data_IF_427979960493
#
_entry.id   IF_427979960493
#
_cell.length_a   1.000
_cell.length_b   1.000
_cell.length_c   1.000
_cell.angle_alpha   90.00
_cell.angle_beta   90.00
_cell.angle_gamma   90.00
#
_symmetry.space_group_name_H-M   'P 1'
#
loop_
_entity.id
_entity.type
_entity.pdbx_description
1 polymer ?
#
# COMPACT_ATOMS: atom_id res chain seq x y z
N UNK A 1 -18.05 15.29 -28.50
CA UNK A 1 -17.43 14.71 -27.18
C UNK A 1 -17.25 13.06 -26.62
N UNK A 2 -16.59 12.39 -26.96
CA UNK A 2 -16.85 11.02 -26.79
C UNK A 2 -17.10 10.76 -25.09
N UNK A 3 -18.42 10.33 -25.05
CA UNK A 3 -18.69 9.89 -23.27
C UNK A 3 -17.92 8.24 -23.50
N UNK A 4 -16.47 8.66 -22.63
CA UNK A 4 -16.21 7.20 -22.25
C UNK A 4 -16.96 6.17 -21.52
N UNK A 5 -16.79 4.99 -21.56
CA UNK A 5 -17.49 3.93 -20.93
C UNK A 5 -17.01 4.25 -19.54
N UNK A 6 -17.81 4.11 -18.45
CA UNK A 6 -17.04 3.98 -17.13
C UNK A 6 -16.92 2.61 -16.89
N UNK A 7 -15.08 2.29 -16.24
CA UNK A 7 -15.45 0.90 -16.16
C UNK A 7 -16.26 -0.01 -14.98
N UNK A 8 -16.29 -1.09 -15.65
CA UNK A 8 -16.72 -2.25 -14.92
C UNK A 8 -16.59 -2.59 -13.29
N UNK A 9 -17.34 -2.25 -12.65
CA UNK A 9 -17.03 -2.40 -10.86
C UNK A 9 -16.91 -3.65 -10.90
N UNK A 10 -15.65 -4.83 -11.07
CA UNK A 10 -15.14 -6.13 -10.77
C UNK A 10 -14.79 -6.68 -9.97
N UNK A 11 -13.55 -5.61 -9.17
CA UNK A 11 -12.51 -6.18 -8.42
C UNK A 11 -13.09 -5.86 -6.93
N UNK A 12 -13.68 -7.40 -6.57
CA UNK A 12 -13.85 -7.22 -4.54
C UNK A 12 -12.50 -6.99 -3.91
N UNK A 13 -12.79 -6.90 -2.70
CA UNK A 13 -11.63 -7.38 -1.64
C UNK A 13 -10.57 -8.28 -1.68
N UNK A 14 -10.49 -9.37 -1.59
CA UNK A 14 -9.99 -10.49 -2.27
C UNK A 14 -8.90 -10.28 -3.46
N UNK A 15 -9.30 -9.70 -4.40
CA UNK A 15 -8.68 -9.31 -5.73
C UNK A 15 -7.98 -8.33 -5.45
N UNK A 16 -8.34 -7.24 -4.80
CA UNK A 16 -7.54 -6.26 -4.53
C UNK A 16 -6.30 -5.73 -3.59
N UNK A 17 -6.53 -7.30 -2.26
CA UNK A 17 -5.57 -7.47 -1.70
C UNK A 17 -4.54 -8.58 -2.00
N UNK A 18 -4.98 -9.49 -3.41
CA UNK A 18 -4.04 -9.77 -4.16
C UNK A 18 -3.17 -9.13 -4.86
N UNK A 19 -3.95 -7.92 -5.59
CA UNK A 19 -2.99 -7.07 -6.44
C UNK A 19 -1.90 -6.19 -5.64
N UNK A 20 -2.40 -5.97 -4.30
CA UNK A 20 -1.85 -5.16 -3.09
C UNK A 20 -0.45 -6.13 -2.58
N UNK A 21 -0.90 -7.50 -2.24
CA UNK A 21 0.18 -8.29 -1.95
C UNK A 21 1.34 -8.23 -3.06
N UNK A 22 0.62 -8.55 -4.23
CA UNK A 22 1.99 -9.38 -5.39
C UNK A 22 2.49 -8.06 -5.48
N UNK A 23 1.83 -6.59 -5.71
CA UNK A 23 3.02 -5.42 -5.98
C UNK A 23 3.75 -5.17 -4.51
N UNK A 24 3.26 -5.20 -3.37
CA UNK A 24 4.48 -5.41 -2.55
C UNK A 24 5.54 -6.53 -2.19
N UNK A 25 5.44 -7.30 -2.13
CA UNK A 25 6.07 -8.45 -2.65
C UNK A 25 6.91 -8.43 -3.67
N UNK A 26 6.41 -8.06 -4.68
CA UNK A 26 7.41 -7.93 -6.03
C UNK A 26 8.54 -6.79 -5.80
N UNK A 27 7.89 -5.66 -5.19
CA UNK A 27 8.67 -4.48 -4.86
C UNK A 27 10.09 -4.90 -3.66
N UNK A 28 9.40 -5.34 -2.57
CA UNK A 28 10.13 -5.87 -0.79
C UNK A 28 11.07 -6.72 -0.85
N UNK A 29 10.50 -8.14 -1.03
CA UNK A 29 11.08 -9.32 -0.53
C UNK A 29 12.63 -9.64 -1.50
N UNK A 30 12.28 -9.08 -2.66
CA UNK A 30 13.89 -9.56 -3.34
C UNK A 30 15.15 -8.55 -3.42
N UNK A 31 14.46 -7.38 -3.29
CA UNK A 31 15.55 -5.79 -3.00
C UNK A 31 15.86 -5.56 -1.16
N UNK A 32 15.22 -5.64 -0.16
CA UNK A 32 15.19 -4.76 0.48
C UNK A 32 15.90 -6.04 1.92
N UNK A 33 15.57 -6.96 1.96
CA UNK A 33 16.00 -7.91 2.66
C UNK A 33 17.89 -7.79 2.89
N UNK A 34 19.04 -8.04 1.80
CA UNK A 34 20.19 -8.11 1.84
C UNK A 34 20.83 -6.37 2.36
N UNK A 35 20.40 -4.88 2.10
CA UNK A 35 20.85 -4.32 2.95
C UNK A 35 20.01 -3.87 4.48
N UNK A 36 19.38 -4.68 4.08
CA UNK A 36 18.20 -4.32 5.59
C UNK A 36 19.51 -5.58 6.54
N UNK A 37 19.25 -6.42 6.04
CA UNK A 37 20.34 -7.55 6.98
C UNK A 37 21.96 -6.99 7.29
N UNK A 38 22.19 -6.26 6.29
CA UNK A 38 23.88 -5.27 6.15
C UNK A 38 23.97 -4.17 6.97
N UNK A 39 22.76 -3.93 7.32
CA UNK A 39 22.32 -2.29 8.21
C UNK A 39 22.22 -3.34 10.06
N UNK A 40 21.20 -3.98 10.05
CA UNK A 40 20.95 -4.55 11.04
C UNK A 40 21.50 -5.69 12.06
N UNK A 41 22.35 -6.58 10.94
CA UNK A 41 22.84 -7.73 10.97
C UNK A 41 22.03 -8.70 11.78
N UNK A 42 22.22 -9.10 13.23
CA UNK A 42 21.08 -9.74 14.31
C UNK A 42 19.70 -9.36 14.62
N UNK A 43 19.74 -7.75 14.36
CA UNK A 43 18.34 -6.79 14.69
C UNK A 43 17.79 -7.12 13.69
N UNK A 44 18.03 -7.55 12.64
CA UNK A 44 17.17 -7.33 11.64
C UNK A 44 15.46 -8.32 11.72
N UNK A 45 15.50 -9.26 12.26
CA UNK A 45 13.58 -10.03 13.19
C UNK A 45 13.09 -8.26 13.93
N UNK A 46 13.72 -7.97 14.62
CA UNK A 46 13.56 -6.37 15.78
C UNK A 46 13.25 -5.32 14.62
N UNK A 47 14.20 -4.76 13.61
CA UNK A 47 13.94 -4.22 12.43
C UNK A 47 12.58 -4.20 11.87
N UNK A 48 12.38 -5.67 11.06
CA UNK A 48 10.89 -5.44 10.79
C UNK A 48 10.14 -5.76 11.22
N UNK A 49 9.87 -6.44 12.75
CA UNK A 49 8.87 -5.87 13.52
C UNK A 49 8.16 -4.59 13.76
N UNK A 50 9.35 -3.33 13.42
CA UNK A 50 9.45 -2.14 13.73
C UNK A 50 8.40 -2.00 12.42
N UNK A 51 8.91 -1.87 11.29
CA UNK A 51 8.69 -1.80 10.05
C UNK A 51 7.29 -2.48 10.31
N UNK A 52 6.98 -3.73 10.37
CA UNK A 52 5.29 -3.81 10.23
C UNK A 52 4.32 -3.42 11.15
N UNK A 53 4.70 -2.77 12.41
CA UNK A 53 4.08 -1.66 12.90
C UNK A 53 3.69 -1.03 12.17
N UNK A 54 4.47 0.12 11.91
CA UNK A 54 4.67 1.14 11.27
C UNK A 54 3.87 1.05 9.51
N UNK A 55 4.10 -0.13 8.94
CA UNK A 55 3.43 -0.69 7.88
C UNK A 55 2.13 -0.01 7.70
N UNK A 56 1.21 -1.00 9.12
CA UNK A 56 -0.25 -1.42 9.46
C UNK A 56 -0.19 -0.20 10.04
N UNK A 57 -0.02 0.77 10.54
CA UNK A 57 -0.38 1.85 11.00
C UNK A 57 -0.74 2.87 10.10
N UNK A 58 0.43 2.98 9.02
CA UNK A 58 -0.10 3.64 7.57
C UNK A 58 -0.73 3.01 6.59
N UNK A 59 -1.19 1.46 6.42
CA UNK A 59 -2.70 0.81 6.32
C UNK A 59 -3.60 1.52 6.54
N UNK A 60 -3.75 1.12 8.00
CA UNK A 60 -5.22 1.62 8.45
C UNK A 60 -5.43 2.82 8.08
N UNK A 61 -4.82 3.84 8.23
CA UNK A 61 -5.11 5.25 7.76
C UNK A 61 -5.36 5.51 6.47
N UNK A 62 -4.52 5.23 6.05
CA UNK A 62 -4.74 4.80 4.23
C UNK A 62 -6.30 4.19 4.04
N UNK A 63 -6.49 3.27 4.45
CA UNK A 63 -7.62 2.79 4.43
C UNK A 63 -8.97 3.65 5.01
N UNK A 64 -8.88 4.14 5.98
CA UNK A 64 -9.59 5.35 6.64
C UNK A 64 -9.73 6.35 5.72
N UNK A 65 -9.09 6.70 5.18
CA UNK A 65 -9.06 8.28 3.78
C UNK A 65 -9.35 7.52 2.78
N UNK A 66 -9.18 6.25 2.26
CA UNK A 66 -9.79 5.58 1.03
C UNK A 66 -11.17 5.35 1.18
N UNK A 67 -11.94 5.43 2.22
CA UNK A 67 -13.46 4.99 3.02
C UNK A 67 -14.38 6.36 2.93
N UNK A 68 -13.34 7.53 3.35
CA UNK A 68 -13.75 8.98 3.26
C UNK A 68 -14.03 9.29 1.99
N UNK A 69 -12.72 9.02 0.87
CA UNK A 69 -12.77 9.98 -0.24
C UNK A 69 -12.90 8.57 -1.07
N UNK A 70 -13.76 7.91 -1.92
CA UNK A 70 -13.98 6.61 -2.41
C UNK A 70 -13.95 7.37 -3.91
N UNK A 71 -12.80 7.74 -4.45
CA UNK A 71 -12.40 8.00 -5.23
C UNK A 71 -10.88 7.61 -6.15
N UNK A 72 -10.84 7.38 -7.78
CA UNK A 72 -9.44 6.93 -7.85
C UNK A 72 -8.45 7.95 -7.87
N UNK A 73 -7.37 7.58 -7.15
CA UNK A 73 -6.41 8.31 -7.05
C UNK A 73 -5.49 8.64 -5.97
N UNK A 74 -5.98 7.81 -4.84
CA UNK A 74 -5.00 6.84 -3.72
C UNK A 74 -4.23 8.45 -2.79
N UNK A 75 -3.29 8.62 -2.51
CA UNK A 75 -2.70 9.59 -1.68
C UNK A 75 -2.55 10.84 -2.26
N UNK A 76 -2.73 11.13 -3.96
CA UNK A 76 -2.74 12.42 -4.06
C UNK A 76 -4.33 13.10 -4.32
N UNK A 77 -4.93 12.35 -4.46
CA UNK A 77 -6.94 12.57 -3.98
C UNK A 77 -6.63 13.01 -2.38
N UNK A 78 -6.28 12.46 -1.44
CA UNK A 78 -6.64 12.93 -0.28
C UNK A 78 -5.85 13.57 0.23
N UNK A 79 -4.45 14.08 -0.22
CA UNK A 79 -3.86 15.59 -0.53
C UNK A 79 -4.47 16.68 -1.23
N UNK A 80 -5.07 16.51 -2.15
CA UNK A 80 -5.83 17.49 -2.89
C UNK A 80 -7.09 18.20 -2.31
N UNK A 81 -7.99 17.19 -1.54
CA UNK A 81 -9.21 16.93 -0.85
C UNK A 81 -8.86 18.07 0.29
N UNK A 82 -7.47 18.07 1.23
CA UNK A 82 -7.10 18.40 2.35
C UNK A 82 -6.14 19.72 2.13
N UNK A 83 -5.88 20.55 1.41
CA UNK A 83 -4.82 21.66 0.93
C UNK A 83 -5.42 22.00 -0.50
#
# INVERSE_FOLDING_TARGET
>A
MASNPALARKLGTTDAVVIGLGSMIGAGIFSAFAPAAAAAGSGLLVGLTIAAVVAYCNATSSAQLAAQYPTSGGAYVYGRERL
#
